data_IF_093691140224
#
_entry.id   IF_093691140224
#
_cell.length_a   1.000
_cell.length_b   1.000
_cell.length_c   1.000
_cell.angle_alpha   90.00
_cell.angle_beta   90.00
_cell.angle_gamma   90.00
#
_symmetry.space_group_name_H-M   'P 1'
#
loop_
_entity.id
_entity.type
_entity.pdbx_description
1 polymer ?
#
# COMPACT_ATOMS: atom_id res chain seq x y z
N UNK A 1 -28.62 52.92 -22.24
CA UNK A 1 -27.75 52.10 -21.93
C UNK A 1 -27.31 52.62 -20.39
N UNK A 2 -28.03 50.79 -19.74
CA UNK A 2 -27.76 50.62 -18.60
C UNK A 2 -26.51 50.53 -17.69
N UNK A 3 -26.44 51.37 -16.61
CA UNK A 3 -24.86 51.59 -16.02
C UNK A 3 -24.99 51.24 -14.81
N UNK A 4 -24.15 49.88 -14.86
CA UNK A 4 -24.46 48.98 -13.53
C UNK A 4 -23.33 49.82 -12.45
N UNK A 5 -23.57 50.13 -11.02
CA UNK A 5 -22.70 50.91 -10.22
C UNK A 5 -22.00 49.64 -9.18
N UNK A 6 -21.30 49.52 -8.99
CA UNK A 6 -20.38 48.24 -7.69
C UNK A 6 -20.27 48.99 -6.23
N UNK A 7 -20.52 48.53 -5.51
CA UNK A 7 -20.53 49.39 -3.83
C UNK A 7 -20.28 47.75 -3.28
N UNK A 8 -18.75 47.93 -2.86
CA UNK A 8 -18.52 46.50 -2.24
C UNK A 8 -19.00 46.62 -1.08
N UNK A 9 -19.36 46.30 -0.23
CA UNK A 9 -19.18 45.49 1.68
C UNK A 9 -17.74 45.51 1.90
N UNK A 10 -17.33 45.58 3.30
CA UNK A 10 -16.60 45.40 4.16
C UNK A 10 -15.92 44.23 4.25
N UNK A 11 -16.95 43.03 3.91
CA UNK A 11 -17.11 41.53 3.59
C UNK A 11 -15.91 41.21 2.44
N UNK A 12 -16.57 42.00 1.43
CA UNK A 12 -16.70 41.43 -0.17
C UNK A 12 -15.04 42.27 -0.60
N UNK A 13 -14.61 43.38 0.25
CA UNK A 13 -13.53 43.77 -0.17
C UNK A 13 -12.18 42.88 0.23
N UNK A 14 -12.30 42.88 1.54
CA UNK A 14 -11.40 41.95 2.11
C UNK A 14 -11.19 40.76 1.58
N UNK A 15 -12.57 39.42 1.45
CA UNK A 15 -12.15 38.41 0.36
C UNK A 15 -11.61 38.69 -0.77
N UNK A 16 -11.62 39.65 -2.05
CA UNK A 16 -11.24 39.98 -3.12
C UNK A 16 -9.79 40.43 -2.79
N UNK A 17 -9.51 41.16 -1.31
CA UNK A 17 -8.01 41.34 -1.72
C UNK A 17 -7.58 40.08 -1.09
N UNK A 18 -7.84 39.01 -0.11
CA UNK A 18 -7.46 37.99 0.13
C UNK A 18 -6.84 37.24 -1.26
N UNK A 19 -7.68 36.97 -2.18
CA UNK A 19 -7.91 36.02 -3.29
C UNK A 19 -6.37 36.68 -4.07
N UNK A 20 -6.51 37.86 -4.17
CA UNK A 20 -5.25 38.69 -4.96
C UNK A 20 -4.26 38.42 -4.23
N UNK A 21 -4.21 38.31 -2.86
CA UNK A 21 -2.60 38.27 -2.29
C UNK A 21 -2.67 36.47 -2.10
N UNK A 22 -3.51 36.06 -2.07
CA UNK A 22 -3.14 34.38 -2.19
C UNK A 22 -3.04 33.61 -3.53
N UNK A 23 -1.69 33.50 -3.42
CA UNK A 23 -1.64 33.48 -5.04
C UNK A 23 -1.80 31.85 -5.90
N UNK A 24 -3.41 31.33 -5.14
CA UNK A 24 -4.14 30.18 -5.45
C UNK A 24 -5.48 30.07 -5.85
N UNK A 25 -5.80 30.90 -6.48
CA UNK A 25 -7.06 31.09 -7.67
C UNK A 25 -7.58 30.74 -8.98
N UNK A 26 -8.17 30.62 -9.81
CA UNK A 26 -8.07 30.71 -11.16
C UNK A 26 -8.34 31.99 -11.60
N UNK A 27 -7.38 32.01 -12.96
CA UNK A 27 -7.25 33.59 -13.82
C UNK A 27 -8.49 34.35 -14.05
N UNK A 28 -9.70 34.01 -13.96
CA UNK A 28 -10.53 33.94 -14.28
C UNK A 28 -11.57 35.45 -12.56
N UNK A 29 -11.32 34.47 -11.36
CA UNK A 29 -11.53 35.10 -9.90
C UNK A 29 -10.47 36.35 -9.62
N UNK A 30 -8.98 36.02 -10.18
CA UNK A 30 -8.04 37.42 -9.85
C UNK A 30 -8.82 38.41 -10.65
N UNK A 31 -8.80 38.07 -12.07
CA UNK A 31 -9.40 39.45 -12.94
C UNK A 31 -10.33 39.95 -12.49
N UNK A 32 -11.92 39.08 -12.06
CA UNK A 32 -12.76 39.52 -11.69
C UNK A 32 -12.43 40.43 -10.50
N UNK A 33 -11.81 40.16 -9.41
CA UNK A 33 -11.17 40.83 -8.10
C UNK A 33 -10.94 42.02 -8.56
N UNK A 34 -10.11 42.24 -9.28
CA UNK A 34 -9.08 43.18 -9.73
C UNK A 34 -10.52 44.07 -10.70
N UNK A 35 -11.30 43.81 -11.28
CA UNK A 35 -11.96 44.61 -11.98
C UNK A 35 -12.96 45.03 -10.61
N UNK A 36 -13.88 44.47 -9.84
CA UNK A 36 -14.42 44.71 -8.67
C UNK A 36 -14.05 45.51 -8.16
N UNK A 37 -12.58 45.47 -7.55
CA UNK A 37 -11.82 46.36 -6.34
C UNK A 37 -11.77 47.92 -6.85
N UNK A 38 -10.98 47.56 -8.34
CA UNK A 38 -10.97 48.93 -9.09
C UNK A 38 -12.39 49.94 -9.74
N UNK A 39 -13.27 49.03 -9.77
CA UNK A 39 -14.48 49.75 -10.08
C UNK A 39 -15.55 49.90 -8.77
N UNK A 40 -15.18 49.72 -7.56
CA UNK A 40 -15.84 50.02 -6.14
C UNK A 40 -15.85 51.14 -5.95
N UNK A 41 -17.19 51.68 -5.93
CA UNK A 41 -17.68 53.16 -5.04
C UNK A 41 -18.12 53.26 -3.98
N UNK A 42 -18.12 52.29 -3.02
CA UNK A 42 -18.27 51.84 -1.67
C UNK A 42 -17.84 52.56 -0.80
N UNK A 43 -18.07 52.51 0.73
CA UNK A 43 -17.14 53.07 1.47
C UNK A 43 -16.25 52.80 1.66
N UNK A 44 -15.71 51.71 1.41
CA UNK A 44 -14.06 50.61 1.97
C UNK A 44 -13.32 50.33 0.54
N UNK A 45 -14.00 51.37 -0.38
CA UNK A 45 -12.86 51.57 -1.83
C UNK A 45 -11.73 52.47 -1.57
N UNK A 46 -10.30 52.14 -1.97
CA UNK A 46 -9.21 53.14 -1.81
C UNK A 46 -8.87 53.55 -2.86
N UNK A 47 -9.82 53.16 -4.02
CA UNK A 47 -9.89 53.47 -5.13
C UNK A 47 -10.71 54.35 -5.87
N UNK A 48 -10.85 55.39 -5.50
CA UNK A 48 -12.11 56.63 -5.62
C UNK A 48 -11.23 57.50 -6.74
N UNK A 49 -11.93 57.32 -7.70
CA UNK A 49 -11.45 58.04 -9.04
C UNK A 49 -10.97 57.40 -10.61
N UNK A 50 -11.03 56.10 -10.33
CA UNK A 50 -10.19 54.80 -11.49
C UNK A 50 -11.52 55.05 -12.41
N UNK A 51 -10.93 55.19 -13.57
CA UNK A 51 -12.04 55.14 -15.11
C UNK A 51 -12.10 53.69 -15.44
N UNK A 52 -13.12 53.76 -16.44
CA UNK A 52 -12.72 51.92 -17.34
C UNK A 52 -11.73 51.88 -18.17
N UNK A 53 -11.40 53.25 -18.55
CA UNK A 53 -9.90 53.22 -19.34
C UNK A 53 -8.93 53.33 -18.56
N UNK A 54 -8.48 53.29 -17.71
CA UNK A 54 -7.77 52.91 -17.35
C UNK A 54 -7.12 51.82 -17.08
N UNK A 55 -8.26 51.11 -16.34
CA UNK A 55 -8.52 49.59 -15.94
C UNK A 55 -8.31 48.85 -17.28
N UNK A 56 -8.84 49.38 -18.21
CA UNK A 56 -8.87 48.32 -19.93
C UNK A 56 -7.47 48.77 -19.87
N UNK A 57 -6.69 49.50 -19.76
CA UNK A 57 -5.02 49.73 -19.94
C UNK A 57 -4.35 48.84 -19.24
N UNK A 58 -4.16 48.89 -18.09
CA UNK A 58 -3.74 48.14 -16.72
C UNK A 58 -4.24 46.89 -16.87
N UNK A 59 -4.95 45.83 -17.05
CA UNK A 59 -5.79 44.20 -17.00
C UNK A 59 -5.51 44.17 -18.38
N UNK A 60 -4.97 45.02 -19.63
CA UNK A 60 -5.17 44.53 -21.10
C UNK A 60 -6.51 43.76 -21.45
N UNK A 61 -7.47 44.95 -20.69
CA UNK A 61 -8.98 44.41 -21.61
C UNK A 61 -9.92 44.89 -21.77
N UNK A 62 -10.96 44.37 -22.74
CA UNK A 62 -11.82 45.27 -23.25
C UNK A 62 -13.11 45.67 -22.36
N UNK A 63 -13.71 47.30 -22.86
CA UNK A 63 -14.66 47.83 -22.10
C UNK A 63 -16.00 47.06 -21.57
N UNK A 64 -15.98 46.12 -22.56
CA UNK A 64 -17.25 45.42 -22.90
C UNK A 64 -17.01 44.10 -21.46
N UNK A 65 -15.41 43.78 -21.43
CA UNK A 65 -15.23 42.52 -20.24
C UNK A 65 -15.74 43.33 -19.04
N UNK A 66 -15.74 44.64 -18.76
CA UNK A 66 -15.66 45.16 -17.59
C UNK A 66 -17.15 45.58 -17.03
N UNK A 67 -17.85 45.67 -18.25
CA UNK A 67 -19.34 46.02 -18.28
C UNK A 67 -20.01 44.68 -17.58
N UNK A 68 -19.99 43.72 -18.60
CA UNK A 68 -20.21 42.16 -18.08
C UNK A 68 -19.99 41.71 -16.57
N UNK A 69 -18.94 41.97 -16.29
CA UNK A 69 -18.72 41.40 -14.81
C UNK A 69 -19.16 42.88 -14.06
N UNK A 70 -19.66 44.02 -14.14
CA UNK A 70 -20.84 44.54 -13.50
C UNK A 70 -22.15 44.77 -13.59
N UNK A 71 -22.70 43.85 -15.01
CA UNK A 71 -24.03 43.52 -14.85
C UNK A 71 -24.25 42.08 -13.71
N UNK A 72 -23.02 40.92 -14.21
CA UNK A 72 -23.16 39.91 -13.29
C UNK A 72 -23.09 40.41 -12.06
N UNK A 73 -22.16 40.99 -11.47
CA UNK A 73 -22.15 41.29 -9.52
C UNK A 73 -23.50 41.38 -9.42
N UNK A 74 -24.02 42.45 -10.16
CA UNK A 74 -25.22 42.79 -9.79
C UNK A 74 -26.39 42.62 -9.71
N UNK A 75 -26.21 41.86 -10.87
CA UNK A 75 -27.55 41.28 -11.41
C UNK A 75 -28.05 39.33 -10.31
N UNK A 76 -26.59 38.96 -10.81
CA UNK A 76 -26.23 37.38 -10.08
C UNK A 76 -25.52 37.25 -9.16
N UNK A 77 -25.27 38.40 -8.24
CA UNK A 77 -24.65 38.33 -6.83
C UNK A 77 -22.97 37.97 -7.03
N UNK A 78 -22.32 38.30 -5.86
CA UNK A 78 -21.01 38.10 -5.42
C UNK A 78 -20.65 36.60 -5.48
N UNK A 79 -20.61 35.94 -5.05
CA UNK A 79 -19.93 34.33 -5.16
C UNK A 79 -20.19 34.04 -7.17
N UNK A 80 -21.68 34.42 -8.08
CA UNK A 80 -21.25 33.48 -9.09
C UNK A 80 -20.45 34.37 -9.90
N UNK A 81 -20.27 35.69 -9.76
CA UNK A 81 -19.29 36.32 -10.28
C UNK A 81 -17.76 35.74 -10.46
N UNK A 82 -17.59 35.52 -9.45
CA UNK A 82 -16.13 34.68 -9.49
C UNK A 82 -16.14 33.18 -10.10
N UNK A 83 -17.41 32.99 -10.16
CA UNK A 83 -17.13 31.27 -10.66
C UNK A 83 -17.54 31.97 -12.33
N UNK A 84 -16.79 31.00 -12.96
CA UNK A 84 -16.84 30.77 -14.89
C UNK A 84 -18.53 30.37 -14.80
N UNK A 85 -19.45 30.76 -15.54
CA UNK A 85 -20.66 29.95 -16.08
C UNK A 85 -20.63 28.79 -16.93
N UNK A 86 -21.15 27.64 -16.20
CA UNK A 86 -20.55 26.57 -17.06
C UNK A 86 -21.34 26.60 -18.25
N UNK A 87 -20.70 25.96 -19.02
CA UNK A 87 -21.03 25.56 -20.78
C UNK A 87 -22.58 25.00 -20.47
N UNK A 88 -23.52 25.98 -21.36
CA UNK A 88 -24.61 24.86 -21.58
C UNK A 88 -24.61 24.06 -22.53
N UNK A 89 -23.35 23.47 -23.16
CA UNK A 89 -23.13 22.39 -24.03
C UNK A 89 -23.06 21.22 -23.73
N UNK A 90 -24.68 20.54 -24.03
CA UNK A 90 -25.18 19.01 -23.56
C UNK A 90 -24.45 18.26 -24.87
N UNK A 91 -23.35 17.93 -24.65
CA UNK A 91 -22.37 16.43 -25.15
C UNK A 91 -23.57 15.22 -25.07
N UNK A 92 -23.80 14.55 -26.15
CA UNK A 92 -24.17 13.38 -26.15
C UNK A 92 -23.04 12.77 -25.97
N UNK A 93 -23.25 11.81 -24.52
CA UNK A 93 -22.37 11.17 -24.05
C UNK A 93 -22.54 9.93 -24.83
N UNK A 94 -21.84 9.51 -25.88
CA UNK A 94 -21.73 8.44 -26.39
C UNK A 94 -21.33 7.14 -25.30
N UNK A 95 -21.27 7.33 -24.32
CA UNK A 95 -21.11 6.02 -22.88
C UNK A 95 -22.24 6.56 -21.79
N UNK A 96 -23.44 5.54 -21.82
CA UNK A 96 -24.50 6.14 -21.26
C UNK A 96 -24.55 5.12 -19.81
N UNK A 97 -25.17 5.45 -18.87
CA UNK A 97 -25.22 4.42 -17.38
C UNK A 97 -25.08 2.73 -17.77
N UNK A 98 -26.24 2.30 -19.01
CA UNK A 98 -26.25 0.59 -19.92
C UNK A 98 -24.86 0.10 -19.80
N UNK A 99 -23.93 1.36 -21.32
CA UNK A 99 -23.25 1.18 -21.90
C UNK A 99 -21.94 0.82 -20.48
N UNK A 100 -22.15 1.33 -19.66
CA UNK A 100 -21.00 1.57 -18.77
C UNK A 100 -20.85 0.40 -18.17
N UNK A 101 -22.42 0.20 -17.42
CA UNK A 101 -22.35 -1.00 -16.49
C UNK A 101 -22.12 -2.44 -16.99
N UNK A 102 -22.22 -2.36 -18.57
CA UNK A 102 -21.72 -3.76 -19.23
C UNK A 102 -20.52 -3.60 -19.55
N UNK A 103 -19.43 -2.58 -19.98
CA UNK A 103 -18.30 -2.58 -19.74
C UNK A 103 -17.80 -2.79 -18.54
N UNK A 104 -18.81 -2.67 -17.49
CA UNK A 104 -17.61 -3.14 -16.07
C UNK A 104 -18.12 -4.42 -16.01
N UNK A 105 -19.26 -5.26 -15.90
CA UNK A 105 -19.55 -6.92 -16.19
C UNK A 105 -18.72 -7.26 -16.82
N UNK A 106 -18.42 -6.61 -18.04
CA UNK A 106 -17.39 -7.54 -19.12
C UNK A 106 -16.02 -7.82 -18.36
N UNK A 107 -15.48 -6.47 -17.74
CA UNK A 107 -14.16 -6.85 -17.34
C UNK A 107 -14.05 -7.57 -15.57
N UNK A 108 -15.43 -7.72 -15.36
CA UNK A 108 -15.25 -8.83 -13.97
C UNK A 108 -15.58 -10.23 -14.54
N UNK A 109 -15.71 -10.35 -15.99
CA UNK A 109 -15.43 -11.80 -16.74
C UNK A 109 -14.24 -12.06 -16.82
N UNK A 110 -14.56 -13.70 -16.97
CA UNK A 110 -13.09 -14.19 -17.52
C UNK A 110 -12.73 -14.17 -18.36
N UNK A 111 -11.84 -13.66 -19.04
CA UNK A 111 -11.38 -13.30 -20.23
C UNK A 111 -11.32 -13.91 -21.49
N UNK A 112 -10.66 -13.86 -22.65
CA UNK A 112 -11.14 -14.66 -23.78
C UNK A 112 -10.39 -15.81 -23.41
N UNK A 113 -10.19 -17.02 -23.98
CA UNK A 113 -9.56 -18.76 -23.51
C UNK A 113 -8.20 -17.99 -24.38
N UNK A 114 -6.63 -18.55 -23.47
CA UNK A 114 -5.90 -18.27 -24.02
C UNK A 114 -4.64 -16.80 -23.86
N UNK A 115 -5.84 -15.92 -22.72
CA UNK A 115 -5.33 -14.65 -22.24
C UNK A 115 -5.51 -14.09 -20.48
N UNK A 116 -4.47 -14.35 -19.80
CA UNK A 116 -4.73 -14.21 -17.95
C UNK A 116 -6.12 -13.46 -17.63
N UNK A 117 -5.60 -12.03 -18.87
CA UNK A 117 -6.51 -10.52 -18.62
C UNK A 117 -7.29 -10.13 -19.51
N UNK A 118 -8.62 -9.22 -19.36
CA UNK A 118 -8.80 -7.99 -20.48
C UNK A 118 -7.88 -7.00 -20.55
N UNK A 119 -7.69 -7.09 -21.75
CA UNK A 119 -6.86 -5.24 -21.96
C UNK A 119 -8.25 -4.54 -22.78
N UNK A 120 -7.43 -3.28 -22.71
CA UNK A 120 -8.67 -1.70 -22.63
C UNK A 120 -9.04 -2.64 -24.32
N UNK A 121 -7.96 -2.53 -25.06
CA UNK A 121 -8.70 -3.00 -26.52
C UNK A 121 -9.36 -4.39 -26.86
N UNK A 122 -8.59 -5.35 -26.02
CA UNK A 122 -9.84 -6.26 -25.95
C UNK A 122 -11.56 -6.02 -25.47
N UNK A 123 -11.67 -5.27 -24.74
CA UNK A 123 -12.98 -4.81 -23.71
C UNK A 123 -13.43 -3.95 -25.19
N UNK A 124 -12.55 -3.27 -25.65
CA UNK A 124 -13.53 -2.19 -27.11
C UNK A 124 -14.19 -2.89 -28.11
N UNK A 125 -12.54 -3.98 -28.63
CA UNK A 125 -13.30 -4.78 -29.30
C UNK A 125 -14.36 -5.76 -28.89
N UNK A 126 -14.47 -6.17 -27.89
CA UNK A 126 -15.83 -7.39 -27.28
C UNK A 126 -17.00 -6.55 -27.27
N UNK A 127 -17.01 -5.38 -26.47
CA UNK A 127 -18.08 -4.59 -26.72
C UNK A 127 -18.53 -4.36 -27.73
N UNK A 128 -18.24 -3.82 -28.57
CA UNK A 128 -18.67 -3.77 -30.66
C UNK A 128 -19.03 -5.11 -30.94
N UNK A 129 -18.66 -6.23 -30.67
CA UNK A 129 -18.79 -7.79 -31.07
C UNK A 129 -19.82 -7.98 -30.26
N UNK A 130 -20.13 -7.82 -28.99
CA UNK A 130 -21.51 -7.67 -28.81
C UNK A 130 -22.60 -7.01 -29.19
N UNK A 131 -22.31 -6.01 -29.73
CA UNK A 131 -23.60 -5.01 -30.44
C UNK A 131 -23.82 -4.27 -29.24
N UNK A 132 -23.01 -3.95 -28.47
CA UNK A 132 -23.32 -2.65 -27.69
C UNK A 132 -23.05 -1.44 -28.00
N UNK A 133 -22.65 -1.65 -28.61
CA UNK A 133 -22.15 0.25 -29.59
C UNK A 133 -21.42 0.05 -30.65
N UNK A 134 -21.44 0.84 -31.64
CA UNK A 134 -20.77 0.68 -33.09
C UNK A 134 -19.37 0.90 -32.89
N UNK A 135 -18.71 1.69 -32.12
CA UNK A 135 -17.41 1.90 -32.09
C UNK A 135 -17.07 2.86 -30.09
N UNK A 136 -16.30 2.15 -29.94
CA UNK A 136 -15.98 2.71 -28.70
C UNK A 136 -14.24 3.02 -28.63
N UNK A 137 -13.95 4.03 -28.21
CA UNK A 137 -12.40 3.75 -28.00
C UNK A 137 -11.63 2.95 -26.60
N UNK A 138 -10.78 2.74 -26.80
CA UNK A 138 -9.82 1.73 -25.62
C UNK A 138 -9.95 3.02 -24.36
N UNK A 139 -9.41 4.45 -24.78
CA UNK A 139 -9.73 5.65 -23.81
C UNK A 139 -10.90 5.72 -22.66
N UNK A 140 -11.78 5.27 -24.28
CA UNK A 140 -13.40 5.77 -23.14
C UNK A 140 -13.68 4.68 -22.39
N UNK A 141 -13.23 3.55 -22.58
CA UNK A 141 -13.52 2.50 -21.90
C UNK A 141 -12.27 2.54 -20.33
N UNK A 142 -11.53 2.96 -20.46
CA UNK A 142 -10.60 2.88 -19.55
C UNK A 142 -10.65 4.45 -18.79
N UNK A 143 -11.54 5.37 -19.29
CA UNK A 143 -12.22 6.55 -18.56
C UNK A 143 -13.22 5.98 -17.44
N UNK A 144 -14.12 5.29 -18.14
CA UNK A 144 -15.37 4.68 -17.84
C UNK A 144 -14.87 2.95 -16.09
N UNK A 145 -13.74 2.66 -16.73
CA UNK A 145 -13.21 1.96 -15.57
C UNK A 145 -12.82 2.73 -14.41
N UNK A 146 -12.16 3.89 -14.82
CA UNK A 146 -11.24 4.08 -13.73
C UNK A 146 -12.40 5.12 -12.95
N UNK A 147 -13.42 5.55 -13.58
CA UNK A 147 -14.34 6.40 -13.05
C UNK A 147 -15.15 5.45 -11.66
N UNK A 148 -15.16 4.62 -12.64
CA UNK A 148 -16.00 3.06 -11.58
C UNK A 148 -15.43 2.58 -10.14
N UNK A 149 -16.10 2.80 -9.05
CA UNK A 149 -15.62 2.29 -7.95
C UNK A 149 -14.87 0.46 -7.89
N UNK A 150 -15.35 -0.39 -8.59
CA UNK A 150 -15.12 -1.61 -8.94
C UNK A 150 -13.79 -1.44 -9.90
N UNK A 151 -12.66 -2.19 -9.35
CA UNK A 151 -11.98 -2.14 -10.19
C UNK A 151 -10.68 -3.58 -10.00
N UNK A 152 -11.57 -3.97 -11.12
CA UNK A 152 -11.17 -5.49 -11.42
C UNK A 152 -9.56 -6.15 -11.23
N UNK A 153 -8.76 -5.48 -11.93
CA UNK A 153 -7.49 -5.39 -12.02
C UNK A 153 -6.39 -4.98 -10.17
N UNK A 154 -7.26 -4.71 -9.35
CA UNK A 154 -6.90 -4.61 -8.19
C UNK A 154 -7.34 -6.19 -7.26
N UNK A 155 -6.25 -6.81 -7.35
CA UNK A 155 -6.47 -7.90 -6.44
C UNK A 155 -5.79 -7.73 -5.24
N UNK A 156 -5.89 -8.15 -4.37
CA UNK A 156 -5.60 -8.60 -2.90
C UNK A 156 -5.91 -10.20 -2.53
N UNK A 157 -4.98 -10.87 -2.04
CA UNK A 157 -5.03 -12.06 -1.80
C UNK A 157 -4.83 -12.20 -0.39
N UNK A 158 -5.60 -12.91 0.06
CA UNK A 158 -5.52 -13.55 2.16
C UNK A 158 -5.61 -15.06 1.50
N UNK A 159 -4.99 -15.60 2.69
CA UNK A 159 -5.68 -17.01 3.19
C UNK A 159 -5.88 -17.08 4.63
N UNK A 160 -6.60 -17.61 4.63
CA UNK A 160 -8.16 -17.71 5.74
C UNK A 160 -8.64 -19.13 5.40
N UNK A 161 -9.16 -20.16 6.58
CA UNK A 161 -9.82 -21.18 6.05
C UNK A 161 -10.95 -20.82 5.34
N UNK A 162 -11.38 -21.64 4.43
CA UNK A 162 -12.80 -21.76 4.08
C UNK A 162 -13.93 -21.41 4.85
N UNK A 163 -13.92 -22.13 5.38
CA UNK A 163 -15.15 -22.93 6.19
C UNK A 163 -14.52 -22.25 7.75
N UNK A 164 -15.97 -22.65 8.82
CA UNK A 164 -16.01 -22.16 10.24
C UNK A 164 -15.17 -23.34 10.66
N UNK A 165 -13.96 -23.00 10.95
CA UNK A 165 -12.66 -24.14 12.19
C UNK A 165 -12.29 -23.82 13.44
N UNK A 166 -12.89 -24.52 14.44
CA UNK A 166 -13.06 -24.14 15.91
C UNK A 166 -11.18 -24.38 15.88
N UNK A 167 -10.70 -25.17 15.27
CA UNK A 167 -8.85 -25.51 15.58
C UNK A 167 -7.92 -24.56 15.22
N UNK A 168 -8.35 -23.67 14.22
CA UNK A 168 -7.98 -22.15 13.47
C UNK A 168 -8.04 -21.33 14.66
N UNK A 169 -9.23 -20.41 14.89
CA UNK A 169 -9.93 -20.07 16.31
C UNK A 169 -9.04 -20.17 17.23
N UNK A 170 -8.66 -21.36 17.82
CA UNK A 170 -8.12 -21.38 19.11
C UNK A 170 -6.57 -21.09 19.08
N UNK A 171 -5.93 -21.98 18.03
CA UNK A 171 -4.35 -21.59 17.87
C UNK A 171 -4.45 -20.00 16.85
N UNK A 172 -5.67 -19.39 16.84
CA UNK A 172 -5.16 -18.05 16.63
C UNK A 172 -5.05 -17.48 17.69
N UNK A 173 -6.28 -17.24 18.72
CA UNK A 173 -6.47 -17.02 19.52
C UNK A 173 -5.01 -17.21 20.61
N UNK A 174 -4.58 -18.19 20.61
CA UNK A 174 -3.59 -18.80 21.37
C UNK A 174 -1.89 -17.62 20.65
N UNK A 175 -1.88 -17.61 20.00
CA UNK A 175 -0.92 -16.44 19.42
C UNK A 175 -1.17 -15.22 19.63
N UNK A 176 -2.34 -15.13 19.60
CA UNK A 176 -2.87 -13.39 19.68
C UNK A 176 -2.33 -13.61 21.54
N UNK A 177 -2.77 -14.24 21.95
CA UNK A 177 -2.72 -13.85 23.49
C UNK A 177 -1.02 -13.79 24.05
N UNK A 178 -0.42 -14.79 23.47
CA UNK A 178 1.09 -14.71 23.47
C UNK A 178 1.89 -13.15 23.15
N UNK A 179 1.08 -12.26 22.10
CA UNK A 179 1.67 -11.59 21.58
C UNK A 179 1.13 -10.06 22.27
N UNK A 180 0.17 -10.25 23.34
CA UNK A 180 -0.48 -9.72 24.59
C UNK A 180 0.84 -9.77 26.04
N UNK A 181 1.20 -10.31 25.89
CA UNK A 181 2.40 -10.64 27.31
C UNK A 181 3.08 -9.56 27.37
N UNK A 182 3.66 -9.09 28.26
CA UNK A 182 4.55 -8.15 28.66
C UNK A 182 5.88 -8.99 28.28
N UNK A 183 7.29 -7.75 27.98
CA UNK A 183 7.98 -8.70 28.29
C UNK A 183 8.69 -9.24 29.42
N UNK A 184 9.55 -10.31 28.81
CA UNK A 184 9.81 -11.29 29.82
C UNK A 184 11.46 -11.85 29.92
N UNK A 185 12.23 -11.58 30.45
CA UNK A 185 13.73 -12.22 30.01
C UNK A 185 13.63 -13.65 30.05
N UNK A 186 12.97 -14.27 31.34
CA UNK A 186 12.65 -15.57 31.67
C UNK A 186 12.17 -16.06 30.92
N UNK A 187 10.59 -15.91 29.98
CA UNK A 187 10.14 -16.57 29.07
C UNK A 187 10.02 -15.53 27.82
N UNK A 188 10.88 -15.48 27.25
CA UNK A 188 11.20 -14.67 26.05
C UNK A 188 10.21 -15.16 25.03
N UNK A 189 9.64 -14.49 24.22
CA UNK A 189 8.42 -14.79 22.93
C UNK A 189 9.40 -14.49 21.94
N UNK A 190 10.10 -15.80 20.76
CA UNK A 190 10.55 -15.64 19.79
C UNK A 190 9.76 -15.96 18.81
N UNK A 191 9.86 -15.57 17.81
CA UNK A 191 9.32 -15.83 16.35
C UNK A 191 10.08 -16.54 15.39
N UNK A 192 9.80 -17.85 14.89
CA UNK A 192 10.70 -18.39 13.51
C UNK A 192 10.18 -18.63 12.69
N UNK A 193 10.72 -17.98 11.48
CA UNK A 193 10.58 -19.16 9.88
C UNK A 193 11.48 -19.01 9.22
N UNK A 194 10.97 -19.54 7.95
CA UNK A 194 12.12 -19.67 7.16
C UNK A 194 11.89 -19.44 5.16
N UNK A 195 12.81 -18.97 4.42
CA UNK A 195 12.32 -18.84 3.12
C UNK A 195 13.32 -19.05 1.79
N UNK A 196 13.20 -20.19 1.17
CA UNK A 196 14.35 -20.06 0.13
C UNK A 196 15.05 -18.81 -0.37
N UNK A 197 16.23 -19.06 -0.67
CA UNK A 197 16.99 -17.72 -1.81
C UNK A 197 17.34 -18.70 -3.02
N UNK A 198 17.22 -18.00 -3.99
CA UNK A 198 17.91 -18.58 -5.28
C UNK A 198 19.13 -17.89 -5.72
N UNK A 199 20.31 -18.64 -6.01
CA UNK A 199 21.38 -17.80 -5.95
C UNK A 199 21.32 -17.82 -7.16
N UNK A 200 21.97 -16.84 -7.40
CA UNK A 200 21.93 -16.32 -9.52
C UNK A 200 22.94 -15.11 -9.63
N UNK A 201 24.06 -15.33 -10.51
CA UNK A 201 24.82 -14.47 -11.18
C UNK A 201 24.59 -13.67 -12.55
N UNK A 202 24.79 -12.24 -11.75
CA UNK A 202 24.90 -11.67 -13.13
C UNK A 202 25.84 -11.50 -13.69
N UNK A 203 25.81 -11.43 -15.15
CA UNK A 203 26.71 -11.19 -16.11
C UNK A 203 27.37 -9.98 -16.69
N UNK A 204 26.63 -8.95 -16.75
CA UNK A 204 27.14 -7.77 -16.69
C UNK A 204 26.01 -6.69 -16.78
N UNK A 205 26.45 -5.23 -15.82
CA UNK A 205 25.55 -4.52 -16.41
C UNK A 205 26.63 -3.31 -16.21
N UNK A 206 26.27 -2.12 -17.19
CA UNK A 206 26.79 -1.20 -17.60
C UNK A 206 26.00 -0.26 -16.16
N UNK A 207 26.79 0.62 -15.70
CA UNK A 207 26.04 1.84 -14.45
C UNK A 207 25.64 2.87 -15.51
N UNK A 208 24.67 3.47 -14.86
CA UNK A 208 23.61 4.69 -15.30
C UNK A 208 24.84 5.70 -15.34
N UNK A 209 24.49 6.50 -16.56
CA UNK A 209 25.45 7.71 -16.60
C UNK A 209 24.35 9.02 -16.77
N UNK A 210 24.52 10.08 -16.52
CA UNK A 210 23.34 11.55 -16.84
C UNK A 210 22.99 11.17 -18.36
N UNK A 211 21.50 11.16 -18.95
CA UNK A 211 20.95 10.89 -20.02
C UNK A 211 21.26 9.31 -20.53
N UNK A 212 21.38 8.43 -19.61
CA UNK A 212 21.40 6.71 -19.95
C UNK A 212 21.30 6.23 -18.88
N UNK A 213 20.20 5.35 -19.37
CA UNK A 213 19.63 4.85 -18.32
C UNK A 213 20.78 3.34 -18.04
N UNK A 214 20.50 2.90 -16.81
CA UNK A 214 21.78 1.71 -16.15
C UNK A 214 21.35 0.41 -17.25
N UNK A 215 21.98 -0.39 -18.19
CA UNK A 215 22.09 -1.69 -18.28
C UNK A 215 22.07 -2.79 -17.99
N UNK A 216 21.04 -3.86 -17.42
CA UNK A 216 21.75 -5.16 -16.94
C UNK A 216 21.10 -5.82 -18.05
N UNK A 217 22.02 -6.76 -18.23
CA UNK A 217 22.02 -7.92 -19.40
C UNK A 217 21.08 -8.94 -18.27
N UNK A 218 19.86 -9.49 -19.04
CA UNK A 218 18.75 -10.33 -18.72
C UNK A 218 19.37 -11.98 -18.91
N UNK A 219 20.39 -12.01 -19.36
CA UNK A 219 21.07 -13.30 -19.10
C UNK A 219 21.82 -13.38 -17.63
N UNK A 220 21.31 -14.45 -16.91
CA UNK A 220 21.38 -15.03 -15.55
C UNK A 220 21.88 -16.30 -15.64
N UNK A 221 22.88 -16.60 -14.55
CA UNK A 221 23.22 -18.19 -14.27
C UNK A 221 22.77 -18.73 -12.84
N UNK A 222 21.75 -20.11 -12.73
CA UNK A 222 21.48 -19.97 -11.98
C UNK A 222 22.62 -20.96 -11.04
N UNK A 223 22.76 -20.73 -10.02
CA UNK A 223 23.52 -21.78 -9.19
C UNK A 223 22.92 -22.46 -8.20
N UNK A 224 21.62 -22.40 -7.68
CA UNK A 224 20.96 -23.28 -7.09
C UNK A 224 20.10 -22.43 -5.88
N UNK A 225 19.87 -23.07 -4.94
CA UNK A 225 18.90 -22.56 -3.60
C UNK A 225 19.44 -23.00 -2.75
N UNK A 226 19.79 -21.51 -1.60
CA UNK A 226 20.17 -21.75 -0.39
C UNK A 226 18.73 -21.66 0.38
N UNK A 227 18.65 -22.27 2.13
CA UNK A 227 17.12 -21.64 3.25
C UNK A 227 18.09 -20.69 3.82
N UNK A 228 16.86 -19.92 4.00
CA UNK A 228 17.80 -18.70 5.24
C UNK A 228 16.47 -18.92 5.96
N UNK A 229 16.97 -19.65 7.36
CA UNK A 229 16.17 -19.29 8.60
C UNK A 229 15.94 -18.15 9.27
N UNK A 230 15.38 -17.56 10.01
CA UNK A 230 15.10 -16.22 10.91
C UNK A 230 14.16 -16.76 12.11
N UNK A 231 14.73 -15.76 13.14
CA UNK A 231 14.11 -15.93 14.52
C UNK A 231 14.47 -14.30 14.80
N UNK A 232 13.46 -13.89 15.56
CA UNK A 232 13.09 -12.52 15.92
C UNK A 232 12.33 -12.36 17.08
N UNK A 233 12.59 -11.65 18.36
CA UNK A 233 12.11 -11.41 19.36
C UNK A 233 11.23 -10.14 19.43
N UNK A 234 10.08 -10.01 19.47
CA UNK A 234 9.46 -8.87 18.30
C UNK A 234 9.68 -7.93 19.64
N UNK A 235 9.65 -7.85 20.78
CA UNK A 235 9.41 -6.62 21.90
C UNK A 235 11.15 -6.41 22.10
N UNK A 236 11.89 -6.80 21.98
CA UNK A 236 13.32 -6.48 22.43
C UNK A 236 13.73 -5.80 20.57
N UNK A 237 13.74 -6.22 20.14
CA UNK A 237 14.17 -6.34 18.07
C UNK A 237 15.63 -7.09 17.81
N UNK A 238 15.95 -8.42 18.68
CA UNK A 238 16.83 -9.24 18.58
C UNK A 238 15.90 -10.00 17.57
N UNK A 239 17.31 -10.18 16.08
CA UNK A 239 17.12 -11.34 15.00
C UNK A 239 18.28 -12.37 15.10
N UNK A 240 18.07 -13.97 14.39
CA UNK A 240 18.96 -14.30 14.68
C UNK A 240 18.53 -14.95 13.78
N UNK A 241 19.63 -14.99 12.35
CA UNK A 241 19.48 -15.64 11.11
C UNK A 241 20.42 -16.50 10.66
N UNK A 242 20.20 -18.13 10.44
CA UNK A 242 21.38 -18.74 9.30
C UNK A 242 20.82 -19.21 8.05
N UNK A 243 21.82 -19.80 7.17
CA UNK A 243 21.78 -19.75 5.86
C UNK A 243 22.25 -21.62 5.70
N UNK A 244 21.70 -22.20 5.33
CA UNK A 244 21.77 -23.67 5.32
C UNK A 244 21.39 -23.93 3.50
N UNK A 245 22.10 -24.73 3.40
CA UNK A 245 22.14 -25.47 1.95
C UNK A 245 20.53 -26.05 1.79
N UNK A 246 20.00 -26.65 2.40
CA UNK A 246 18.71 -27.41 2.64
C UNK A 246 18.09 -26.77 4.00
N UNK A 247 16.85 -27.48 3.88
CA UNK A 247 15.61 -26.99 4.32
C UNK A 247 15.32 -28.79 5.64
N UNK A 248 16.23 -29.31 6.14
CA UNK A 248 16.31 -30.63 6.84
C UNK A 248 15.77 -30.32 8.17
N UNK A 249 15.23 -31.89 8.58
CA UNK A 249 14.92 -32.03 10.29
C UNK A 249 16.22 -31.98 10.71
N UNK A 250 17.34 -32.09 10.53
CA UNK A 250 18.78 -31.65 10.86
C UNK A 250 19.06 -30.41 10.99
N UNK A 251 18.68 -29.56 10.08
CA UNK A 251 18.74 -27.85 9.92
C UNK A 251 18.29 -27.45 11.00
N UNK A 252 16.72 -28.09 10.92
CA UNK A 252 15.93 -27.12 11.71
C UNK A 252 16.35 -27.41 12.91
N UNK A 253 17.05 -28.43 13.45
CA UNK A 253 17.11 -29.01 15.21
C UNK A 253 18.16 -28.33 15.57
N UNK A 254 19.19 -27.35 14.51
CA UNK A 254 20.60 -27.13 14.30
C UNK A 254 19.85 -25.90 14.49
N UNK A 255 19.22 -25.10 14.14
CA UNK A 255 18.88 -23.61 14.50
C UNK A 255 17.81 -23.49 15.78
N UNK A 256 17.44 -24.32 16.09
CA UNK A 256 16.51 -23.82 17.21
C UNK A 256 17.80 -24.42 18.22
N UNK A 257 18.57 -24.90 18.62
CA UNK A 257 19.86 -25.34 18.93
C UNK A 257 20.41 -23.79 19.39
N UNK A 258 20.84 -23.07 17.90
CA UNK A 258 21.57 -21.96 17.86
C UNK A 258 20.41 -20.71 18.85
N UNK A 259 19.08 -21.33 18.67
CA UNK A 259 17.81 -19.91 19.34
C UNK A 259 18.29 -20.28 20.81
N UNK A 260 17.83 -21.38 21.30
CA UNK A 260 18.51 -21.58 22.47
C UNK A 260 19.71 -21.09 23.21
N UNK A 261 21.01 -21.30 22.58
CA UNK A 261 22.77 -20.91 23.09
C UNK A 261 22.22 -19.43 23.16
N UNK A 262 21.67 -18.76 22.41
CA UNK A 262 21.27 -17.14 22.33
C UNK A 262 20.24 -16.42 23.57
N UNK A 263 20.17 -17.16 23.92
CA UNK A 263 19.19 -17.24 25.38
C UNK A 263 19.18 -17.89 26.57
N UNK A 264 21.07 -18.38 27.03
CA UNK A 264 21.32 -19.00 28.33
C UNK A 264 20.35 -18.54 29.54
N UNK A 265 20.13 -17.76 29.71
CA UNK A 265 19.41 -17.41 31.32
C UNK A 265 17.73 -18.00 31.01
N UNK A 266 16.91 -17.84 29.76
CA UNK A 266 16.35 -17.86 30.01
C UNK A 266 15.44 -19.52 30.46
N UNK A 267 14.34 -19.91 31.11
CA UNK A 267 13.71 -21.22 31.72
C UNK A 267 13.18 -21.87 30.59
N UNK A 268 12.39 -20.65 29.93
CA UNK A 268 11.57 -21.23 28.74
C UNK A 268 11.34 -20.83 27.61
N UNK A 269 11.46 -20.97 26.72
CA UNK A 269 11.07 -20.42 25.29
C UNK A 269 10.18 -20.13 24.94
N UNK A 270 9.70 -19.15 24.30
CA UNK A 270 7.83 -19.40 23.86
C UNK A 270 8.27 -19.25 22.25
N UNK A 271 7.83 -20.49 21.28
CA UNK A 271 8.99 -20.49 20.20
C UNK A 271 7.31 -19.99 19.21
N UNK A 272 6.55 -19.19 18.62
CA UNK A 272 5.93 -19.33 17.52
C UNK A 272 6.42 -19.74 16.09
N UNK A 273 5.58 -20.47 15.56
CA UNK A 273 6.46 -20.96 14.19
C UNK A 273 5.19 -21.42 13.35
N UNK A 274 5.45 -21.85 12.27
CA UNK A 274 4.26 -22.80 11.35
C UNK A 274 4.17 -24.38 11.75
N UNK A 275 3.03 -24.62 11.48
CA UNK A 275 3.07 -26.36 11.79
C UNK A 275 3.16 -27.39 10.71
N UNK A 276 4.70 -27.03 10.04
CA UNK A 276 5.46 -27.84 9.96
C UNK A 276 5.56 -29.45 10.12
N UNK A 277 5.86 -30.14 9.13
CA UNK A 277 5.78 -31.81 9.84
C UNK A 277 7.05 -31.94 9.84
N UNK A 278 8.22 -30.99 9.73
CA UNK A 278 9.55 -31.11 9.98
C UNK A 278 9.96 -30.60 11.36
N UNK A 279 8.86 -30.22 11.99
CA UNK A 279 9.09 -29.64 13.15
C UNK A 279 8.77 -29.75 14.07
N UNK A 280 9.25 -30.95 15.08
CA UNK A 280 8.58 -32.20 15.64
C UNK A 280 9.85 -32.47 16.36
N UNK A 281 9.57 -33.00 17.80
CA UNK A 281 10.78 -33.35 19.08
C UNK A 281 11.30 -34.40 18.47
N UNK A 282 10.69 -35.50 17.37
CA UNK A 282 11.94 -36.80 16.77
C UNK A 282 13.38 -36.11 15.81
N UNK A 283 12.83 -34.38 15.61
CA UNK A 283 14.74 -34.06 15.31
C UNK A 283 15.30 -33.73 16.20
N UNK A 284 15.10 -33.62 17.01
CA UNK A 284 16.08 -33.39 18.20
C UNK A 284 16.60 -34.97 18.47
N UNK A 285 16.22 -36.22 18.71
CA UNK A 285 16.79 -37.18 19.25
C UNK A 285 17.02 -37.77 18.11
N UNK A 286 16.86 -37.23 16.63
CA UNK A 286 17.86 -38.05 15.46
C UNK A 286 19.11 -37.18 15.11
N UNK A 287 19.08 -36.28 16.25
CA UNK A 287 20.66 -34.80 15.75
C UNK A 287 21.32 -35.19 17.11
N UNK A 288 21.09 -35.10 18.36
CA UNK A 288 21.24 -35.07 19.50
C UNK A 288 21.67 -35.75 20.30
N UNK A 289 22.52 -36.07 21.25
CA UNK A 289 22.19 -37.20 22.71
C UNK A 289 21.24 -37.14 23.57
N UNK A 290 20.85 -37.96 23.55
CA UNK A 290 19.03 -38.30 24.68
C UNK A 290 18.88 -36.73 25.56
N UNK A 291 19.80 -36.77 26.54
CA UNK A 291 19.62 -35.66 27.39
C UNK A 291 20.01 -34.40 27.00
N UNK A 292 20.71 -34.37 25.73
CA UNK A 292 20.42 -32.67 25.16
C UNK A 292 19.41 -32.82 24.51
N UNK A 293 18.88 -33.92 23.57
CA UNK A 293 17.80 -33.74 23.19
C UNK A 293 16.23 -33.16 23.91
N UNK A 294 16.00 -34.37 25.07
CA UNK A 294 15.22 -33.74 25.92
C UNK A 294 15.24 -32.51 26.74
N UNK A 295 16.52 -32.00 26.50
CA UNK A 295 16.89 -30.58 27.29
C UNK A 295 16.21 -29.78 26.68
N UNK A 296 16.99 -29.39 25.26
CA UNK A 296 16.37 -29.02 23.93
C UNK A 296 14.85 -28.87 24.34
N UNK A 297 13.91 -29.97 24.04
CA UNK A 297 12.25 -30.00 24.02
C UNK A 297 12.04 -29.29 24.60
N UNK A 298 12.37 -29.56 26.06
CA UNK A 298 11.58 -28.75 27.59
C UNK A 298 12.01 -27.43 27.67
N UNK A 299 12.76 -26.84 26.88
CA UNK A 299 13.45 -25.60 26.72
C UNK A 299 12.37 -24.94 25.81
N UNK A 300 11.81 -25.09 24.97
CA UNK A 300 10.94 -24.83 24.34
C UNK A 300 9.45 -24.78 24.48
N UNK A 301 8.68 -23.90 24.69
CA UNK A 301 7.05 -23.87 24.68
C UNK A 301 6.67 -23.40 23.06
N UNK A 302 6.32 -24.45 22.28
CA UNK A 302 6.03 -24.32 20.91
C UNK A 302 4.67 -24.11 20.83
N UNK A 303 4.17 -22.88 20.21
CA UNK A 303 2.84 -21.69 19.74
C UNK A 303 2.75 -21.92 18.34
N UNK A 304 2.37 -22.87 18.03
CA UNK A 304 1.76 -23.13 16.64
C UNK A 304 0.62 -22.43 15.77
N UNK A 305 0.91 -21.93 15.00
CA UNK A 305 0.17 -20.95 13.99
C UNK A 305 -0.76 -22.05 13.62
N UNK A 306 -1.85 -21.53 13.00
CA UNK A 306 -3.05 -22.36 12.68
C UNK A 306 -3.08 -22.12 11.12
N UNK A 307 -3.14 -23.25 10.28
CA UNK A 307 -3.34 -23.79 9.12
C UNK A 307 -3.90 -22.62 8.04
N UNK A 308 -3.25 -22.26 7.34
CA UNK A 308 -3.86 -20.74 6.85
C UNK A 308 -4.06 -19.56 7.17
N UNK A 309 -3.13 -19.70 8.39
CA UNK A 309 -2.47 -18.37 9.18
C UNK A 309 -1.47 -17.98 9.54
N UNK A 310 -0.60 -18.43 8.43
CA UNK A 310 0.74 -18.31 8.90
C UNK A 310 1.25 -16.51 8.92
N UNK A 311 0.54 -15.52 8.06
CA UNK A 311 0.40 -13.97 8.31
C UNK A 311 -0.09 -13.93 9.76
N UNK A 312 -0.19 -14.51 10.80
CA UNK A 312 0.18 -14.33 11.72
C UNK A 312 1.67 -14.54 12.80
N UNK A 313 2.44 -15.05 12.09
CA UNK A 313 4.08 -15.15 12.63
C UNK A 313 4.58 -13.93 11.82
N UNK A 314 5.43 -13.48 13.08
CA UNK A 314 6.37 -12.13 12.90
C UNK A 314 7.22 -12.47 12.22
N UNK A 315 7.76 -13.73 12.48
CA UNK A 315 8.66 -13.91 11.90
C UNK A 315 8.72 -13.62 9.89
N UNK A 316 7.52 -13.82 9.41
CA UNK A 316 7.23 -13.41 8.28
C UNK A 316 7.66 -12.01 7.91
N UNK A 317 7.37 -11.64 8.69
CA UNK A 317 7.64 -9.53 8.61
C UNK A 317 8.91 -9.69 8.44
N UNK A 318 9.51 -10.17 9.47
CA UNK A 318 11.09 -10.10 9.12
C UNK A 318 11.76 -10.74 7.88
N UNK A 319 11.73 -11.85 7.46
CA UNK A 319 11.82 -12.29 6.46
C UNK A 319 11.45 -11.15 4.82
N UNK A 320 10.08 -10.69 4.99
CA UNK A 320 9.72 -9.68 4.02
C UNK A 320 10.67 -8.38 4.00
N UNK A 321 11.07 -7.63 5.33
CA UNK A 321 12.18 -6.83 5.42
C UNK A 321 13.64 -7.48 4.98
N UNK A 322 13.90 -7.98 5.34
CA UNK A 322 15.45 -9.03 4.76
C UNK A 322 15.18 -8.85 3.20
N UNK A 323 14.60 -9.34 3.27
CA UNK A 323 14.15 -9.75 0.96
C UNK A 323 14.05 -8.25 0.45
N UNK A 324 13.24 -7.79 1.18
CA UNK A 324 13.58 -5.83 0.58
C UNK A 324 14.94 -5.58 1.11
N UNK A 325 15.54 -5.49 1.62
CA UNK A 325 16.40 -4.68 2.21
C UNK A 325 17.68 -5.24 1.72
N UNK A 326 17.58 -6.89 1.75
CA UNK A 326 19.17 -7.29 1.37
C UNK A 326 19.32 -8.28 0.42
N UNK A 327 18.14 -9.17 0.18
CA UNK A 327 18.27 -10.21 -0.94
C UNK A 327 17.77 -9.57 -2.09
N UNK A 328 16.85 -8.82 -2.27
CA UNK A 328 15.90 -8.45 -3.21
C UNK A 328 17.06 -7.74 -4.43
N UNK A 329 18.28 -8.60 -4.71
CA UNK A 329 19.18 -8.48 -5.97
C UNK A 329 20.03 -9.77 -6.11
N UNK A 330 20.30 -9.93 -7.10
CA UNK A 330 21.36 -11.47 -7.38
C UNK A 330 22.53 -11.29 -6.29
N UNK A 331 22.71 -12.78 -6.37
CA UNK A 331 23.78 -12.94 -5.00
C UNK A 331 24.20 -14.34 -5.59
N UNK A 332 25.40 -14.96 -6.05
CA UNK A 332 26.04 -16.19 -6.84
C UNK A 332 26.18 -17.03 -6.18
N UNK A 333 26.78 -17.00 -4.90
CA UNK A 333 27.31 -17.64 -4.09
C UNK A 333 26.41 -17.86 -2.40
N UNK A 334 26.57 -18.61 -1.97
CA UNK A 334 25.77 -18.64 -0.25
C UNK A 334 27.18 -18.29 0.73
N UNK A 335 28.22 -18.13 0.33
CA UNK A 335 29.15 -17.21 1.56
C UNK A 335 29.01 -15.55 1.31
N UNK A 336 28.56 -15.34 -0.17
CA UNK A 336 28.27 -13.75 0.13
C UNK A 336 26.70 -13.85 0.38
N UNK A 337 26.07 -14.69 0.55
CA UNK A 337 24.40 -14.54 1.75
C UNK A 337 24.68 -14.01 2.72
N UNK A 338 25.74 -15.70 2.93
CA UNK A 338 25.94 -15.32 4.58
C UNK A 338 26.66 -14.11 5.07
N UNK A 339 27.62 -13.37 4.44
CA UNK A 339 28.27 -12.41 4.43
C UNK A 339 27.17 -10.53 4.49
N UNK A 340 26.32 -11.34 3.89
CA UNK A 340 25.08 -9.96 3.30
C UNK A 340 24.08 -9.88 4.77
N UNK A 341 23.66 -11.53 4.91
CA UNK A 341 22.39 -11.30 5.66
C UNK A 341 23.09 -11.22 7.32
N UNK A 342 24.70 -11.76 7.46
CA UNK A 342 25.33 -11.12 8.94
C UNK A 342 25.49 -9.37 9.19
N UNK A 343 25.97 -8.86 7.90
CA UNK A 343 25.99 -7.43 8.03
C UNK A 343 24.38 -6.88 8.43
N UNK A 344 23.50 -6.98 7.83
CA UNK A 344 22.25 -7.13 8.03
C UNK A 344 21.45 -7.27 8.97
N UNK A 345 21.49 -7.99 9.46
CA UNK A 345 22.09 -8.72 11.53
C UNK A 345 22.14 -7.92 12.24
N UNK A 346 23.38 -7.77 11.91
CA UNK A 346 24.36 -6.39 12.88
C UNK A 346 23.76 -5.07 13.04
N UNK A 347 23.28 -4.55 11.86
CA UNK A 347 22.62 -3.09 11.35
C UNK A 347 21.64 -3.38 12.08
N UNK A 348 20.56 -4.12 12.01
CA UNK A 348 19.25 -4.55 12.55
C UNK A 348 18.81 -4.55 14.21
N UNK A 349 19.85 -5.33 14.66
CA UNK A 349 20.32 -5.69 15.92
C UNK A 349 20.83 -4.79 16.72
N UNK A 350 21.73 -3.67 15.99
CA UNK A 350 21.99 -2.21 16.81
C UNK A 350 20.82 -1.30 16.72
N UNK A 351 20.02 -1.60 15.89
CA UNK A 351 18.78 -0.36 15.35
C UNK A 351 18.08 -0.54 16.80
N UNK A 352 18.12 -1.56 17.30
CA UNK A 352 16.63 -2.12 18.29
C UNK A 352 15.58 -1.98 17.55
N UNK A 353 15.28 -2.02 16.62
CA UNK A 353 13.37 -2.26 15.77
C UNK A 353 12.54 -3.26 16.06
N UNK A 354 11.60 -2.82 16.81
CA UNK A 354 10.47 -3.58 17.60
C UNK A 354 9.63 -3.35 16.63
N UNK A 355 8.88 -4.95 16.60
CA UNK A 355 7.41 -5.02 15.86
C UNK A 355 6.54 -4.71 16.74
N UNK A 356 5.45 -3.48 15.91
CA UNK A 356 4.52 -2.93 16.49
C UNK A 356 3.55 -3.96 16.26
N UNK A 357 2.82 -4.80 17.05
CA UNK A 357 1.93 -5.81 16.37
C UNK A 357 0.10 -5.34 16.83
N UNK A 358 -0.76 -5.00 16.05
CA UNK A 358 -1.78 -4.15 16.46
C UNK A 358 -3.07 -5.11 16.08
N UNK A 359 -2.80 -6.39 16.08
CA UNK A 359 -3.70 -6.96 15.51
C UNK A 359 -4.35 -8.07 17.20
N UNK A 360 -5.80 -8.18 17.57
CA UNK A 360 -6.05 -8.27 19.26
C UNK A 360 -7.29 -9.03 19.21
N UNK A 361 -7.33 -10.46 19.97
CA UNK A 361 -8.23 -11.54 19.85
C UNK A 361 -9.95 -10.16 19.54
N UNK A 362 -10.05 -8.89 19.97
CA UNK A 362 -11.13 -8.48 20.25
C UNK A 362 -10.89 -8.00 18.62
N UNK A 363 -10.49 -7.24 18.07
CA UNK A 363 -10.29 -7.33 16.35
C UNK A 363 -10.82 -8.63 15.76
N UNK A 364 -9.67 -9.84 15.90
CA UNK A 364 -10.18 -10.80 15.58
C UNK A 364 -11.72 -11.46 15.28
N UNK A 365 -12.75 -11.81 16.70
CA UNK A 365 -14.15 -11.89 16.78
C UNK A 365 -14.83 -10.96 15.93
N UNK A 366 -14.19 -9.28 15.93
CA UNK A 366 -15.04 -8.64 15.12
C UNK A 366 -14.75 -9.21 13.42
N UNK A 367 -13.59 -9.13 13.08
CA UNK A 367 -13.23 -9.19 11.42
C UNK A 367 -13.02 -10.33 11.12
N UNK A 368 -13.07 -11.32 11.74
CA UNK A 368 -13.12 -13.00 11.64
C UNK A 368 -14.22 -13.85 11.82
N UNK A 369 -15.55 -12.94 12.58
CA UNK A 369 -16.69 -13.43 12.73
C UNK A 369 -17.03 -14.90 12.36
N UNK A 370 -16.85 -15.05 11.10
CA UNK A 370 -17.37 -16.29 9.96
C UNK A 370 -16.62 -17.21 10.72
N UNK A 371 -15.57 -17.26 10.44
CA UNK A 371 -14.71 -18.31 11.26
C UNK A 371 -14.96 -18.54 12.58
N UNK A 372 -15.76 -18.36 13.57
CA UNK A 372 -15.94 -18.99 14.93
C UNK A 372 -17.04 -19.70 14.65
N UNK A 373 -17.02 -20.98 15.15
CA UNK A 373 -18.37 -22.03 14.92
C UNK A 373 -19.38 -21.38 15.29
N UNK A 374 -20.46 -21.60 14.62
CA UNK A 374 -21.78 -21.22 15.37
C UNK A 374 -22.35 -22.10 16.70
N UNK A 375 -22.51 -21.76 17.31
CA UNK A 375 -23.21 -22.21 18.61
C UNK A 375 -24.73 -22.68 17.92
N UNK A 376 -24.61 -24.23 17.72
CA UNK A 376 -26.30 -24.41 18.00
C UNK A 376 -26.82 -24.69 19.16
N UNK A 377 -27.54 -24.07 19.71
CA UNK A 377 -28.06 -24.40 21.13
C UNK A 377 -29.32 -25.44 20.80
#
# INVERSE_FOLDING_TARGET
MIRYTIKLSAAEVAELQTIIKKGSHSAHSFRVAHILLSCDKGEFSDNKGITNESICKVLKIGARTIDRVKKRFVEEGFEEVLERRPSGQLYQKKVDGDLEAKIVALCCSEPPAGFSKWSLRMLSNKVVELQYVDYISHVSVSNVLKKNELKPWKVKGWVIPPEQSANFVANMERVLDVYKQPYNEEYPVVCMDESPKQLIEEVASIPMKPGQDARVDYEYIRHGTVNIFIANEPLTGRRIVDVTDFKTKADWAKFIKKISDEYPTAKKIKLVMDNFKTHDGSAFYEIFPPEQAKELWDRFEFILTPKHGSWLNMAEIELHVLNGQCLNRHIPTKEKVIAEVEAWQNHRNNANLKINWQFTNEDARIKLKKLYPSIQN
#
